data_IF_514346782601
#
_entry.id   IF_514346782601
#
_cell.length_a   1.000
_cell.length_b   1.000
_cell.length_c   1.000
_cell.angle_alpha   90.00
_cell.angle_beta   90.00
_cell.angle_gamma   90.00
#
_symmetry.space_group_name_H-M   'P 1'
#
loop_
_entity.id
_entity.type
_entity.pdbx_description
1 polymer ?
#
# COMPACT_ATOMS: atom_id res chain seq x y z
N UNK A 1 6.73 -5.94 20.78
CA UNK A 1 6.17 -6.07 19.39
C UNK A 1 5.55 -7.54 19.46
N UNK A 2 4.12 -7.23 18.92
CA UNK A 2 3.28 -8.42 19.08
C UNK A 2 3.89 -9.55 18.06
N UNK A 3 3.90 -10.70 18.17
CA UNK A 3 4.42 -11.68 17.22
C UNK A 3 3.29 -12.78 17.34
N UNK A 4 2.89 -13.39 16.04
CA UNK A 4 2.16 -14.46 15.29
C UNK A 4 0.48 -14.16 16.17
N UNK A 5 0.03 -12.80 15.63
CA UNK A 5 -1.73 -12.59 16.44
C UNK A 5 -1.87 -12.97 14.80
N UNK A 6 -3.69 -13.60 15.21
CA UNK A 6 -4.11 -13.52 14.07
C UNK A 6 -5.95 -12.70 14.40
N UNK A 7 -6.20 -12.05 13.56
CA UNK A 7 -7.60 -11.81 13.46
C UNK A 7 -8.50 -11.72 12.63
N UNK A 8 -9.51 -12.41 13.13
CA UNK A 8 -10.50 -12.98 11.83
C UNK A 8 -12.19 -12.37 12.20
N UNK A 9 -12.37 -12.02 11.00
CA UNK A 9 -14.22 -10.96 11.09
C UNK A 9 -13.98 -10.25 11.98
N UNK A 10 -12.66 -8.89 11.86
CA UNK A 10 -12.57 -8.33 12.88
C UNK A 10 -13.00 -6.44 12.44
N UNK A 11 -13.60 -5.87 13.32
CA UNK A 11 -14.08 -4.62 12.67
C UNK A 11 -12.77 -3.19 13.83
N UNK A 12 -11.99 -2.84 13.08
CA UNK A 12 -11.73 -1.84 13.77
C UNK A 12 -12.12 -0.37 13.34
N UNK A 13 -12.34 0.64 14.33
CA UNK A 13 -12.87 1.75 13.92
C UNK A 13 -12.77 2.71 14.85
N UNK A 14 -11.59 4.00 14.04
CA UNK A 14 -11.03 4.98 15.20
C UNK A 14 -10.04 4.08 15.87
N UNK A 15 -9.21 3.82 15.82
CA UNK A 15 -8.51 2.91 16.51
C UNK A 15 -6.99 3.45 16.37
N UNK A 16 -6.34 4.13 17.24
CA UNK A 16 -4.64 4.49 17.05
C UNK A 16 -4.14 3.59 17.52
N UNK A 17 -3.30 2.93 16.26
CA UNK A 17 -2.59 1.97 15.71
C UNK A 17 -1.04 2.35 14.90
N UNK A 18 -1.13 3.82 16.01
CA UNK A 18 0.66 4.65 15.09
C UNK A 18 1.53 4.06 16.17
N UNK A 19 2.73 3.46 14.97
CA UNK A 19 3.91 3.10 15.80
C UNK A 19 3.93 1.44 16.17
N UNK A 20 2.85 1.45 15.69
CA UNK A 20 2.95 -0.63 16.12
C UNK A 20 3.41 -1.48 15.32
N UNK A 21 4.20 -2.14 16.09
CA UNK A 21 5.24 -3.17 15.42
C UNK A 21 4.57 -4.43 15.41
N UNK A 22 3.98 -5.17 14.24
CA UNK A 22 3.50 -6.70 13.97
C UNK A 22 4.42 -7.36 13.22
N UNK A 23 5.09 -8.74 13.46
CA UNK A 23 5.33 -9.52 13.21
C UNK A 23 4.73 -11.23 13.18
N UNK A 24 4.60 -11.32 11.60
CA UNK A 24 4.16 -12.69 10.89
C UNK A 24 2.13 -12.89 11.78
N UNK A 25 1.32 -11.54 11.46
CA UNK A 25 0.11 -11.28 11.96
C UNK A 25 -0.28 -11.45 10.70
N UNK A 26 -1.75 -12.16 10.80
CA UNK A 26 -2.44 -12.80 10.04
C UNK A 26 -4.15 -11.78 10.11
N UNK A 27 -4.28 -11.24 9.16
CA UNK A 27 -5.39 -10.53 8.89
C UNK A 27 -6.19 -11.28 7.92
N UNK A 28 -7.60 -11.54 8.64
CA UNK A 28 -8.39 -12.25 7.57
C UNK A 28 -9.75 -11.79 7.81
N UNK A 29 -10.73 -11.18 6.42
CA UNK A 29 -11.63 -10.31 6.61
C UNK A 29 -11.84 -9.12 7.79
N UNK A 30 -10.90 -8.59 7.90
CA UNK A 30 -11.11 -7.24 8.82
C UNK A 30 -11.20 -6.27 8.23
N UNK A 31 -11.88 -5.36 8.83
CA UNK A 31 -12.28 -3.95 8.25
C UNK A 31 -11.31 -2.73 9.67
N UNK A 32 -10.51 -2.08 8.99
CA UNK A 32 -10.08 -1.04 9.36
C UNK A 32 -10.63 0.35 8.78
N UNK A 33 -11.47 1.10 9.79
CA UNK A 33 -12.05 2.56 9.11
C UNK A 33 -11.52 3.69 10.28
N UNK A 34 -10.82 4.97 9.45
CA UNK A 34 -10.63 6.16 10.04
C UNK A 34 -9.36 5.40 11.16
N UNK A 35 -8.88 4.34 10.63
CA UNK A 35 -7.93 4.42 12.37
C UNK A 35 -6.65 4.80 11.38
N UNK A 36 -5.22 5.36 12.95
CA UNK A 36 -4.29 5.79 12.67
C UNK A 36 -3.35 4.64 12.48
N UNK A 37 -2.43 4.11 11.56
CA UNK A 37 -1.47 3.46 11.43
C UNK A 37 -0.47 4.32 11.08
N UNK A 38 -0.16 5.42 11.43
CA UNK A 38 0.75 6.49 11.19
C UNK A 38 2.42 5.53 11.98
N UNK A 39 3.16 5.53 10.99
CA UNK A 39 5.06 4.63 11.28
C UNK A 39 4.72 3.29 11.43
N UNK A 40 3.31 2.50 11.71
CA UNK A 40 3.45 1.08 11.80
C UNK A 40 4.09 0.24 10.87
N UNK A 41 4.30 -1.29 11.83
CA UNK A 41 5.08 -1.59 10.70
C UNK A 41 4.58 -2.96 10.62
N UNK A 42 4.19 -3.64 9.45
CA UNK A 42 4.07 -5.12 9.14
C UNK A 42 5.01 -5.70 8.64
N UNK A 43 5.82 -6.30 9.32
CA UNK A 43 6.79 -7.89 9.28
C UNK A 43 6.01 -9.19 8.82
N UNK A 44 5.99 -10.02 7.85
CA UNK A 44 5.75 -10.90 7.21
C UNK A 44 4.68 -11.57 7.45
N UNK A 45 3.37 -10.31 7.61
CA UNK A 45 1.85 -10.49 7.60
C UNK A 45 1.04 -11.21 5.94
N UNK A 46 0.19 -11.95 6.81
CA UNK A 46 -0.70 -12.40 5.84
C UNK A 46 -1.59 -11.78 5.90
N UNK A 47 -2.17 -10.91 5.09
CA UNK A 47 -3.20 -10.04 4.78
C UNK A 47 -4.50 -10.16 3.90
N UNK A 48 -5.66 -11.04 4.11
CA UNK A 48 -6.34 -11.46 3.01
C UNK A 48 -7.89 -10.87 2.93
N UNK A 49 -8.33 -10.46 1.88
CA UNK A 49 -10.32 -10.16 2.15
C UNK A 49 -10.56 -9.02 3.35
N UNK A 50 -9.14 -7.62 3.61
CA UNK A 50 -9.19 -6.92 4.21
C UNK A 50 -9.81 -5.56 3.60
N UNK A 51 -9.65 -4.82 4.60
CA UNK A 51 -10.44 -3.28 3.74
C UNK A 51 -9.51 -2.16 4.85
N UNK A 52 -8.93 -1.73 4.60
CA UNK A 52 -8.44 -0.40 4.66
C UNK A 52 -9.11 1.16 4.35
N UNK A 53 -10.20 1.67 4.92
CA UNK A 53 -10.97 2.64 4.97
C UNK A 53 -10.38 4.14 5.57
N UNK A 54 -10.44 4.86 4.89
CA UNK A 54 -9.89 6.26 5.72
C UNK A 54 -9.00 6.46 6.84
N UNK A 55 -7.93 5.29 6.04
CA UNK A 55 -6.78 5.29 7.52
C UNK A 55 -5.83 6.61 7.25
N UNK A 56 -5.04 7.06 7.96
CA UNK A 56 -4.04 7.57 8.02
C UNK A 56 -2.89 7.17 8.21
N UNK A 57 -2.04 6.85 7.68
CA UNK A 57 -0.77 5.45 7.15
C UNK A 57 0.26 5.98 6.85
N UNK A 58 0.72 7.57 6.74
CA UNK A 58 1.67 7.58 6.52
C UNK A 58 2.76 7.00 7.12
N UNK A 59 3.86 6.63 6.08
CA UNK A 59 5.16 5.88 6.68
C UNK A 59 4.78 4.63 7.28
N UNK A 60 3.75 4.29 6.88
CA UNK A 60 3.56 2.55 7.32
C UNK A 60 4.28 1.76 6.65
N UNK A 61 5.09 0.94 6.90
CA UNK A 61 6.42 -0.21 6.37
C UNK A 61 5.37 -1.28 6.50
N UNK A 62 5.12 -2.06 4.89
CA UNK A 62 5.30 -3.28 4.94
C UNK A 62 6.41 -4.34 4.18
N UNK A 63 6.64 -5.15 4.91
CA UNK A 63 8.23 -5.84 4.18
C UNK A 63 7.59 -7.19 4.65
N UNK A 64 8.13 -8.34 3.53
CA UNK A 64 7.59 -9.43 3.34
C UNK A 64 6.16 -9.99 3.53
N UNK A 65 5.49 -9.15 3.10
CA UNK A 65 4.00 -9.50 3.22
C UNK A 65 3.39 -10.29 2.12
N UNK A 66 2.25 -10.75 2.70
CA UNK A 66 1.38 -11.20 1.18
C UNK A 66 -0.31 -10.85 1.45
N UNK A 67 -0.47 -10.14 0.48
CA UNK A 67 -1.97 -9.21 0.62
C UNK A 67 -2.82 -9.78 -0.39
N UNK A 68 -3.65 -10.34 -0.13
CA UNK A 68 -4.49 -10.86 -1.68
C UNK A 68 -6.47 -10.49 -1.06
N UNK A 69 -6.35 -9.82 -1.48
CA UNK A 69 -8.02 -9.37 -1.56
C UNK A 69 -8.10 -8.43 -0.92
N UNK A 70 -6.80 -7.25 -0.83
CA UNK A 70 -6.82 -6.20 0.28
C UNK A 70 -7.17 -4.86 -0.87
N UNK A 71 -8.11 -3.83 -0.13
CA UNK A 71 -8.81 -2.80 -0.58
C UNK A 71 -8.34 -1.74 0.36
N UNK A 72 -7.55 -0.81 -0.44
CA UNK A 72 -7.01 0.76 0.37
C UNK A 72 -8.10 1.69 -0.32
N UNK A 73 -8.76 2.59 0.41
CA UNK A 73 -9.98 3.52 -0.26
C UNK A 73 -9.94 4.92 0.88
N UNK A 74 -9.40 5.80 0.08
CA UNK A 74 -8.83 7.36 0.32
C UNK A 74 -8.45 6.77 1.69
N UNK A 75 -7.20 6.29 1.95
CA UNK A 75 -6.13 6.50 2.44
C UNK A 75 -4.70 7.56 2.36
N UNK A 76 -4.38 7.67 3.59
CA UNK A 76 -2.94 8.47 3.31
C UNK A 76 -1.61 7.41 3.79
N UNK A 77 -0.93 7.30 2.57
CA UNK A 77 0.06 6.66 2.52
C UNK A 77 1.43 6.99 2.06
N UNK A 78 1.46 8.41 2.37
CA UNK A 78 2.61 9.11 1.79
C UNK A 78 3.61 8.36 2.42
N UNK A 79 4.96 8.75 1.74
CA UNK A 79 6.52 7.91 2.05
C UNK A 79 5.77 6.40 2.44
N UNK A 80 4.95 5.79 2.56
CA UNK A 80 5.01 4.50 2.86
C UNK A 80 6.30 3.83 2.20
N UNK A 81 6.63 2.63 2.61
CA UNK A 81 7.51 1.50 2.06
C UNK A 81 6.51 -0.10 2.42
N UNK A 82 6.93 -0.41 0.59
CA UNK A 82 6.12 -1.77 0.05
C UNK A 82 7.82 -2.51 -0.16
N UNK A 83 7.95 -3.20 0.85
CA UNK A 83 9.29 -4.31 0.33
C UNK A 83 9.00 -5.64 0.46
N UNK A 84 9.17 -6.30 -1.17
CA UNK A 84 8.56 -7.54 -0.79
C UNK A 84 7.55 -8.05 -0.85
N UNK A 85 6.44 -7.14 -0.91
CA UNK A 85 5.34 -7.22 -0.20
C UNK A 85 4.39 -7.88 -1.63
N UNK A 86 3.68 -8.52 -2.04
CA UNK A 86 3.54 -9.58 -2.84
C UNK A 86 1.97 -9.60 -3.22
N UNK A 87 1.15 -8.57 -3.93
CA UNK A 87 -0.12 -8.08 -4.31
C UNK A 87 -0.94 -8.99 -5.02
N UNK A 88 -1.74 -9.40 -4.84
CA UNK A 88 -2.70 -10.19 -5.53
C UNK A 88 -4.41 -10.18 -5.37
N UNK A 89 -4.68 -9.36 -6.30
CA UNK A 89 -6.22 -8.55 -6.90
C UNK A 89 -6.48 -7.74 -5.55
N UNK A 90 -5.48 -6.26 -5.58
CA UNK A 90 -4.98 -5.69 -4.58
C UNK A 90 -5.95 -4.65 -5.29
N UNK A 91 -6.48 -3.42 -4.57
CA UNK A 91 -7.44 -2.37 -5.13
C UNK A 91 -6.64 -0.86 -4.14
N UNK A 92 -6.03 -0.29 -5.09
CA UNK A 92 -5.41 1.01 -4.12
C UNK A 92 -6.27 2.10 -5.11
N UNK A 93 -7.63 2.99 -4.58
CA UNK A 93 -8.65 3.65 -4.57
C UNK A 93 -8.19 5.16 -3.75
N UNK A 94 -7.96 5.99 -4.76
CA UNK A 94 -7.96 7.58 -3.89
C UNK A 94 -7.38 7.75 -2.95
N UNK A 95 -5.84 6.70 -3.04
CA UNK A 95 -5.22 6.88 -2.13
C UNK A 95 -3.60 8.10 -2.51
N UNK A 96 -3.53 8.71 -1.73
CA UNK A 96 -2.51 9.58 -1.25
C UNK A 96 -0.91 8.76 -1.29
N UNK A 97 0.09 8.54 -2.22
CA UNK A 97 1.21 7.65 -2.49
C UNK A 97 2.08 8.58 -2.81
N UNK A 98 1.91 10.08 -2.09
CA UNK A 98 3.04 10.74 -2.10
C UNK A 98 4.39 10.40 -1.30
N UNK A 99 5.84 9.83 -2.20
CA UNK A 99 7.00 9.55 -1.99
C UNK A 99 6.80 8.26 -1.50
N UNK A 100 5.46 7.51 -1.74
CA UNK A 100 5.57 6.21 -1.14
C UNK A 100 6.72 5.26 -2.24
N UNK A 101 7.68 4.32 -1.86
CA UNK A 101 8.41 3.61 -1.91
C UNK A 101 7.80 1.99 -2.62
N UNK A 102 8.05 1.21 -3.20
CA UNK A 102 7.80 -0.18 -3.76
C UNK A 102 8.96 -0.52 -4.33
N UNK A 103 9.55 -1.52 -3.25
CA UNK A 103 10.67 -1.87 -3.81
C UNK A 103 10.46 -3.58 -3.59
N UNK A 104 10.86 -4.52 -4.80
CA UNK A 104 10.25 -5.72 -5.08
C UNK A 104 8.88 -6.07 -4.86
N UNK A 105 8.19 -5.05 -4.94
CA UNK A 105 6.97 -5.39 -4.96
C UNK A 105 6.15 -5.06 -6.39
N UNK A 106 5.89 -6.14 -7.16
CA UNK A 106 5.32 -6.05 -8.47
C UNK A 106 4.12 -5.62 -8.16
N UNK A 107 3.82 -3.99 -9.68
CA UNK A 107 2.48 -3.82 -9.31
C UNK A 107 1.70 -4.38 -10.77
N UNK A 108 1.63 -5.12 -10.59
CA UNK A 108 0.88 -6.06 -12.20
C UNK A 108 -0.80 -6.10 -11.52
N UNK A 109 -1.27 -5.92 -12.39
CA UNK A 109 -2.87 -5.82 -12.40
C UNK A 109 -2.98 -4.86 -11.32
N UNK A 110 -2.48 -3.55 -10.39
CA UNK A 110 -2.62 -3.00 -9.81
C UNK A 110 -3.25 -1.85 -10.33
N UNK A 111 -4.43 -0.74 -10.59
CA UNK A 111 -4.59 0.37 -11.07
C UNK A 111 -4.10 1.14 -9.93
N UNK A 112 -3.43 2.20 -10.51
CA UNK A 112 -2.84 3.22 -9.87
C UNK A 112 -4.00 4.63 -9.94
N UNK A 113 -4.66 4.64 -10.88
CA UNK A 113 -5.25 5.50 -11.93
C UNK A 113 -6.21 6.83 -11.25
N UNK A 114 -6.55 6.65 -9.70
CA UNK A 114 -7.15 7.15 -8.85
C UNK A 114 -6.35 7.70 -7.81
N UNK A 115 -4.68 7.50 -7.54
CA UNK A 115 -4.09 7.63 -6.35
C UNK A 115 -3.41 8.93 -7.07
N UNK A 116 -2.81 9.61 -5.94
CA UNK A 116 -2.10 10.40 -6.25
C UNK A 116 -0.29 9.34 -6.11
N UNK A 117 0.25 10.18 -7.52
CA UNK A 117 1.42 9.39 -7.16
C UNK A 117 2.86 10.68 -7.22
N UNK A 118 2.73 11.45 -6.70
CA UNK A 118 4.05 13.02 -7.11
C UNK A 118 5.05 11.84 -6.01
N UNK A 119 6.04 12.28 -6.50
CA UNK A 119 7.46 11.48 -6.27
C UNK A 119 7.58 10.09 -5.67
N UNK A 120 6.64 8.99 -6.29
CA UNK A 120 6.88 7.51 -6.47
C UNK A 120 7.69 7.27 -6.81
N UNK A 121 8.47 6.27 -6.00
CA UNK A 121 9.92 5.99 -6.12
C UNK A 121 9.50 3.82 -6.19
N UNK A 122 9.68 3.55 -7.19
CA UNK A 122 9.52 2.18 -8.22
C UNK A 122 10.24 1.86 -8.87
N UNK A 123 10.71 0.49 -9.02
CA UNK A 123 11.83 0.03 -9.96
C UNK A 123 10.90 0.18 -11.27
N UNK A 124 11.30 0.60 -12.69
CA UNK A 124 10.57 0.48 -13.71
C UNK A 124 10.19 -0.99 -14.24
N UNK A 125 10.94 -2.21 -13.42
CA UNK A 125 10.55 -3.51 -14.17
C UNK A 125 9.39 -3.88 -13.16
N UNK A 126 8.88 -3.21 -11.78
CA UNK A 126 7.60 -3.49 -11.21
C UNK A 126 6.43 -3.22 -11.26
N UNK A 127 6.83 -1.97 -12.38
CA UNK A 127 5.36 -1.24 -12.95
C UNK A 127 5.19 -1.94 -14.49
N UNK A 128 5.57 -3.08 -14.85
CA UNK A 128 4.98 -4.28 -15.26
C UNK A 128 3.10 -4.47 -15.34
N UNK A 129 2.58 -4.09 -16.59
CA UNK A 129 1.23 -4.68 -16.32
C UNK A 129 0.28 -3.65 -15.08
N UNK A 130 0.73 -2.47 -14.73
CA UNK A 130 0.14 -1.49 -13.96
C UNK A 130 -1.09 -1.06 -14.93
N UNK A 131 -1.74 -0.56 -14.25
CA UNK A 131 -3.27 0.33 -14.73
C UNK A 131 -2.98 2.24 -14.15
N UNK A 132 -2.42 3.10 -15.08
CA UNK A 132 -2.50 4.46 -14.72
C UNK A 132 -3.13 5.20 -15.84
N UNK A 133 -3.79 6.67 -15.10
CA UNK A 133 -4.14 7.28 -16.05
C UNK A 133 -3.07 8.10 -17.04
N UNK A 134 -3.44 8.47 -17.95
CA UNK A 134 -2.42 9.31 -19.06
C UNK A 134 -1.43 10.39 -18.12
N UNK A 135 -2.50 11.31 -17.76
CA UNK A 135 -1.23 12.15 -16.86
C UNK A 135 -0.35 11.45 -15.62
N UNK A 136 -0.85 10.69 -15.12
CA UNK A 136 0.11 9.53 -14.20
C UNK A 136 1.36 8.71 -14.91
N UNK A 137 0.95 8.77 -16.72
CA UNK A 137 2.29 8.16 -17.60
C UNK A 137 3.20 9.08 -17.89
N UNK A 138 2.50 10.51 -17.66
CA UNK A 138 3.73 11.39 -18.33
C UNK A 138 4.54 11.31 -16.93
N UNK A 139 3.89 11.47 -15.58
CA UNK A 139 4.81 11.66 -14.27
C UNK A 139 5.70 10.62 -14.11
N UNK A 140 5.32 9.09 -14.72
CA UNK A 140 5.87 7.81 -14.59
C UNK A 140 7.24 7.97 -15.42
N UNK A 141 7.32 8.59 -16.84
CA UNK A 141 8.02 8.64 -17.40
C UNK A 141 9.46 8.99 -16.83
N UNK A 142 9.70 10.02 -16.17
CA UNK A 142 10.91 10.39 -15.21
C UNK A 142 11.34 8.86 -14.76
N UNK A 143 10.94 7.88 -14.51
CA UNK A 143 11.83 6.99 -13.92
C UNK A 143 11.88 6.20 -14.92
N UNK A 144 11.91 5.74 -16.12
CA UNK A 144 12.59 5.86 -17.60
C UNK A 144 13.60 6.51 -17.82
N UNK A 145 14.10 7.69 -16.99
CA UNK A 145 14.69 8.76 -17.72
C UNK A 145 14.42 9.33 -19.36
N UNK A 146 13.33 9.40 -19.16
CA UNK A 146 12.56 10.56 -20.61
C UNK A 146 12.25 11.58 -20.10
N UNK A 147 12.54 12.39 -20.95
CA UNK A 147 12.43 13.94 -21.08
C UNK A 147 11.19 14.14 -22.19
N UNK A 148 10.22 14.84 -21.56
CA UNK A 148 8.93 14.80 -22.48
C UNK A 148 9.46 16.71 -22.89
N UNK A 149 9.23 16.86 -24.35
CA UNK A 149 9.19 18.05 -24.72
C UNK A 149 7.94 18.36 -25.14
N UNK A 150 7.84 19.68 -24.87
CA UNK A 150 6.40 20.47 -25.38
C UNK A 150 6.39 21.19 -26.68
#
# INVERSE_FOLDING_TARGET
AFKRVGFTDCRFSHCDLSGLKLQNVTLHRVQLEDCRLTGAELVRASVTDTTFQGCAADYLALSECKAQRVVWRDCRLRESLWQDVSLKDAVLDQCDLTSAQFRYTPLANVSLATCTLDALQVDPADLRGVSVSALQALQLCGLFGIRIEE
#
